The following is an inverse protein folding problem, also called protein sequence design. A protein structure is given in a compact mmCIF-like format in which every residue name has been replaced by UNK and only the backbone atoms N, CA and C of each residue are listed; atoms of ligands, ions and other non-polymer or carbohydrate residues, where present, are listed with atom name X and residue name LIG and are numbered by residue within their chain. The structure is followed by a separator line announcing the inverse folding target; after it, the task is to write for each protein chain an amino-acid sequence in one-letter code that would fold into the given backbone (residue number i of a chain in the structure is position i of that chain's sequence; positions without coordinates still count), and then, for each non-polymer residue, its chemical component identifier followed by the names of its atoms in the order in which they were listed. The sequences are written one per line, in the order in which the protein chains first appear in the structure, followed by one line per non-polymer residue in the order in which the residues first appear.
data_IF_550973439389
#
_entry.id   IF_550973439389
#
_cell.length_a   1.000
_cell.length_b   1.000
_cell.length_c   1.000
_cell.angle_alpha   90.00
_cell.angle_beta   90.00
_cell.angle_gamma   90.00
#
_symmetry.space_group_name_H-M   'P 1'
#
loop_
_entity.id
_entity.type
_entity.pdbx_description
1 polymer ?
#
# COMPACT_ATOMS: atom_id res chain seq x y z
N UNK A 1 -0.26 20.01 7.97
CA UNK A 1 -0.68 18.88 8.37
C UNK A 1 -2.36 18.93 7.52
N UNK A 2 -3.28 19.85 7.04
CA UNK A 2 -4.17 19.32 6.21
C UNK A 2 -3.77 20.08 4.64
N UNK A 3 -2.67 20.65 4.60
CA UNK A 3 -2.29 21.12 3.25
C UNK A 3 -1.70 19.48 2.31
N UNK A 4 -1.18 18.67 3.56
CA UNK A 4 -0.48 17.36 2.57
C UNK A 4 -2.14 15.97 2.26
N UNK A 5 -2.93 16.13 3.33
CA UNK A 5 -4.16 15.37 2.80
C UNK A 5 -5.48 16.57 2.01
N UNK A 6 -5.13 17.96 1.63
CA UNK A 6 -5.83 18.22 0.84
C UNK A 6 -5.83 17.49 -0.65
N UNK A 7 -4.80 16.95 -0.89
CA UNK A 7 -4.59 16.78 -2.37
C UNK A 7 -4.82 15.35 -2.51
N UNK A 8 -6.19 14.20 -1.53
CA UNK A 8 -6.20 12.89 -1.50
C UNK A 8 -7.11 13.24 -3.15
N UNK A 9 -7.81 13.69 -3.18
CA UNK A 9 -8.23 14.18 -4.97
C UNK A 9 -6.86 14.42 -6.01
N UNK A 10 -5.74 14.60 -5.54
CA UNK A 10 -4.78 14.32 -7.18
C UNK A 10 -4.53 13.43 -7.23
N UNK A 11 -4.32 12.30 -5.76
CA UNK A 11 -3.95 10.81 -5.96
C UNK A 11 -4.99 9.76 -6.91
N UNK A 12 -6.34 10.47 -6.35
CA UNK A 12 -7.91 9.65 -7.39
C UNK A 12 -8.10 10.47 -8.60
N UNK A 13 -7.24 11.08 -8.94
CA UNK A 13 -7.60 12.12 -10.37
C UNK A 13 -7.10 11.47 -11.40
N UNK A 14 -7.46 11.27 -12.34
CA UNK A 14 -7.28 10.69 -13.72
C UNK A 14 -6.01 10.66 -14.01
N UNK A 15 -5.12 10.24 -14.31
CA UNK A 15 -3.97 10.78 -15.25
C UNK A 15 -3.76 10.98 -16.27
N UNK A 16 -3.21 12.09 -17.51
CA UNK A 16 -3.84 12.44 -18.01
C UNK A 16 -3.24 11.28 -19.46
N UNK A 17 -2.72 9.99 -19.06
CA UNK A 17 -2.68 8.95 -19.81
C UNK A 17 -3.00 7.77 -19.12
N UNK A 18 -3.81 6.72 -19.23
CA UNK A 18 -4.30 5.87 -18.31
C UNK A 18 -3.50 4.60 -18.72
N UNK A 19 -2.64 4.15 -17.96
CA UNK A 19 -1.85 2.67 -18.78
C UNK A 19 -2.27 2.02 -17.72
N UNK A 20 -2.07 2.38 -16.13
CA UNK A 20 -2.22 1.52 -15.03
C UNK A 20 -4.00 1.64 -14.74
N UNK A 21 -3.52 0.32 -14.01
CA UNK A 21 -5.23 -0.07 -13.38
C UNK A 21 -5.66 0.88 -11.77
N UNK A 22 -6.58 1.23 -11.83
CA UNK A 22 -7.10 1.75 -10.52
C UNK A 22 -6.37 0.82 -9.34
N UNK A 23 -6.22 0.39 -8.91
CA UNK A 23 -6.10 -0.76 -7.68
C UNK A 23 -4.87 -0.66 -8.10
N UNK A 24 -3.70 -0.72 -8.93
CA UNK A 24 -2.18 -0.58 -8.83
C UNK A 24 -1.85 0.73 -8.68
N UNK A 25 -2.60 1.68 -8.83
CA UNK A 25 -2.00 3.04 -8.38
C UNK A 25 -2.87 2.74 -6.65
N UNK A 26 -3.49 2.36 -6.44
CA UNK A 26 -3.73 2.60 -4.60
C UNK A 26 -3.34 1.25 -3.75
N UNK A 27 -2.30 0.70 -4.69
CA UNK A 27 -1.30 0.26 -3.63
C UNK A 27 0.17 1.14 -4.31
N UNK A 28 0.09 1.21 -4.87
CA UNK A 28 1.88 1.39 -4.91
C UNK A 28 1.81 3.09 -4.76
N UNK A 29 0.84 3.98 -5.28
CA UNK A 29 1.20 5.50 -4.97
C UNK A 29 -0.19 5.57 -3.98
N UNK A 30 -1.03 5.42 -3.36
CA UNK A 30 -1.63 6.08 -2.47
C UNK A 30 -1.30 5.02 -1.05
N UNK A 31 -1.08 4.26 -1.12
CA UNK A 31 -0.53 3.09 0.34
C UNK A 31 1.22 3.76 0.62
N UNK A 32 1.74 3.90 -0.49
CA UNK A 32 3.10 4.95 -0.15
C UNK A 32 2.60 6.29 0.37
N UNK A 33 2.28 6.77 0.12
CA UNK A 33 1.56 8.53 0.48
C UNK A 33 1.33 8.09 2.17
N UNK A 34 0.13 7.28 2.54
CA UNK A 34 -0.47 7.23 3.47
C UNK A 34 1.08 6.74 4.23
N UNK A 35 1.69 5.64 4.13
CA UNK A 35 2.57 5.33 5.09
C UNK A 35 3.53 6.16 5.09
N UNK A 36 3.74 7.12 4.10
CA UNK A 36 5.11 8.25 4.42
C UNK A 36 4.43 9.04 5.35
N UNK A 37 3.29 9.44 5.09
CA UNK A 37 2.50 10.57 6.25
C UNK A 37 2.09 9.70 7.69
N UNK A 38 1.71 8.60 7.68
CA UNK A 38 2.11 8.36 9.29
C UNK A 38 3.37 7.69 9.57
N UNK A 39 4.04 7.16 8.93
CA UNK A 39 5.65 7.90 9.29
C UNK A 39 5.76 9.20 9.76
N UNK A 40 5.92 9.79 8.63
CA UNK A 40 6.06 11.93 9.43
C UNK A 40 5.24 12.41 10.37
N UNK A 41 4.29 11.47 11.03
CA UNK A 41 3.24 11.99 12.22
C UNK A 41 3.85 11.20 13.37
N UNK A 42 4.48 10.03 13.06
CA UNK A 42 5.19 8.92 14.32
C UNK A 42 6.58 9.69 14.81
N UNK A 43 7.17 10.04 13.57
CA UNK A 43 8.77 10.59 13.91
C UNK A 43 8.52 12.17 14.23
N UNK A 44 7.05 13.01 14.14
CA UNK A 44 7.00 14.38 14.56
C UNK A 44 6.58 13.99 15.94
N UNK A 45 6.14 13.20 16.54
CA UNK A 45 5.55 12.83 17.96
C UNK A 45 6.38 12.29 18.95
N UNK A 46 7.58 11.50 18.25
CA UNK A 46 8.81 11.25 18.64
C UNK A 46 9.75 12.21 18.86
N UNK A 47 10.31 13.38 18.09
CA UNK A 47 11.17 14.12 18.16
C UNK A 47 11.07 15.71 18.68
N UNK A 48 9.62 16.24 18.11
CA UNK A 48 9.18 17.00 18.91
C UNK A 48 8.23 17.11 20.01
N UNK A 49 7.55 15.86 20.10
CA UNK A 49 6.58 15.94 21.68
C UNK A 49 7.15 15.07 22.53
N UNK A 50 7.13 14.84 23.77
CA UNK A 50 7.21 13.65 24.62
C UNK A 50 6.71 12.65 24.16
N UNK A 51 7.63 11.49 23.91
CA UNK A 51 7.30 10.60 23.61
C UNK A 51 7.07 9.63 24.64
N UNK A 52 7.53 9.68 26.16
CA UNK A 52 7.49 8.94 27.25
C UNK A 52 7.48 10.18 28.47
N UNK A 53 6.41 10.05 29.49
CA UNK A 53 6.48 10.81 30.78
C UNK A 53 6.39 10.30 32.25
N UNK A 54 7.21 9.80 32.84
CA UNK A 54 7.58 8.99 33.66
C UNK A 54 6.99 9.82 35.52
N UNK A 55 6.41 8.79 36.60
CA UNK A 55 6.39 10.11 37.60
C UNK A 55 7.89 9.54 38.16
N UNK A 56 8.26 10.91 38.28
CA UNK A 56 9.54 10.65 39.48
C UNK A 56 9.93 12.17 39.68
N UNK A 57 10.92 12.60 40.77
CA UNK A 57 11.43 13.65 41.35
C UNK A 57 11.41 14.66 40.61
N UNK A 58 11.15 15.99 40.20
CA UNK A 58 11.41 17.28 39.45
C UNK A 58 12.85 17.68 39.15
N UNK A 59 13.69 17.38 40.21
CA UNK A 59 15.59 17.29 39.65
C UNK A 59 15.75 16.07 38.83
N UNK A 60 14.95 14.77 38.88
CA UNK A 60 15.88 13.77 38.10
C UNK A 60 14.52 13.50 37.26
N UNK A 61 13.57 14.29 36.89
CA UNK A 61 12.68 13.37 35.97
C UNK A 61 13.08 13.51 34.50
N UNK A 62 14.00 14.54 33.66
CA UNK A 62 14.24 14.37 32.47
C UNK A 62 15.52 13.63 32.33
N UNK A 63 16.42 12.90 32.96
CA UNK A 63 17.25 12.02 33.00
C UNK A 63 16.40 10.41 33.30
N UNK A 64 15.43 10.62 34.24
CA UNK A 64 14.58 9.06 34.45
C UNK A 64 13.87 9.03 32.69
N UNK A 65 12.88 9.95 32.35
CA UNK A 65 12.63 9.87 30.97
C UNK A 65 13.24 9.73 30.12
N UNK A 66 14.45 10.25 29.81
CA UNK A 66 15.51 10.15 28.66
C UNK A 66 16.11 8.54 28.89
N UNK A 67 16.37 7.74 30.33
CA UNK A 67 16.61 5.96 30.33
C UNK A 67 15.52 5.43 29.80
N UNK A 68 14.59 5.68 30.84
CA UNK A 68 13.53 4.78 30.28
C UNK A 68 12.64 4.24 28.53
N UNK A 69 13.09 6.17 27.89
CA UNK A 69 13.04 5.69 26.86
C UNK A 69 13.99 5.17 25.98
N UNK A 70 15.54 4.89 26.17
CA UNK A 70 16.52 4.34 25.87
C UNK A 70 16.46 2.77 26.42
N UNK A 71 16.42 2.32 27.42
CA UNK A 71 17.02 1.18 27.75
C UNK A 71 15.23 0.43 27.97
N UNK A 72 14.22 0.89 27.31
CA UNK A 72 12.78 0.17 27.09
C UNK A 72 12.19 0.41 28.43
N UNK A 73 10.66 0.01 28.17
CA UNK A 73 9.99 -0.31 29.63
C UNK A 73 9.23 -1.45 29.44
N UNK A 74 8.65 -2.15 30.34
CA UNK A 74 8.09 -3.79 30.87
C UNK A 74 7.05 -3.55 31.08
N UNK A 75 5.90 -4.64 31.15
CA UNK A 75 4.93 -4.71 31.64
C UNK A 75 4.78 -6.15 32.17
N UNK A 76 3.99 -6.56 32.89
CA UNK A 76 3.76 -7.85 33.55
C UNK A 76 2.48 -8.42 33.08
N UNK A 77 2.75 -9.81 32.64
CA UNK A 77 1.32 -10.48 32.14
C UNK A 77 0.18 -11.06 32.61
N UNK A 78 0.66 -11.08 33.91
CA UNK A 78 -0.02 -11.72 34.68
C UNK A 78 -1.31 -10.67 35.40
N UNK A 79 -0.69 -9.37 35.05
CA UNK A 79 -1.27 -8.12 35.45
C UNK A 79 -2.21 -7.41 34.80
N UNK A 80 -2.60 -8.02 33.87
CA UNK A 80 -3.59 -7.91 32.46
C UNK A 80 -5.08 -8.21 32.91
N UNK A 81 -5.06 -9.50 33.49
CA UNK A 81 -6.27 -9.89 34.48
C UNK A 81 -6.36 -10.13 35.21
N UNK A 82 -5.76 -9.00 36.01
CA UNK A 82 -6.29 -8.68 37.68
C UNK A 82 -7.23 -7.20 37.70
N UNK A 83 -7.79 -7.34 39.18
CA UNK A 83 -8.98 -6.04 39.08
C UNK A 83 -8.57 -4.57 38.91
N UNK A 84 -8.54 -3.81 38.40
CA UNK A 84 -7.93 -2.72 37.74
C UNK A 84 -8.89 -1.63 39.19
N UNK A 85 -7.59 -0.84 40.25
CA UNK A 85 -7.89 -0.19 41.34
C UNK A 85 -7.96 -1.26 42.64
N UNK A 86 -8.29 -2.44 42.90
CA UNK A 86 -8.20 -3.08 44.11
C UNK A 86 -6.67 -3.42 43.83
N UNK A 87 -6.38 -4.63 42.70
CA UNK A 87 -4.96 -5.52 42.92
C UNK A 87 -4.12 -4.63 41.76
N UNK A 88 -4.46 -3.94 41.14
CA UNK A 88 -3.14 -3.23 40.32
C UNK A 88 -3.62 -1.55 40.26
N UNK A 89 -2.71 -0.90 39.68
CA UNK A 89 -3.16 0.35 39.38
C UNK A 89 -3.35 0.89 37.90
N UNK A 90 -2.87 -0.06 37.08
CA UNK A 90 -3.13 0.56 35.50
C UNK A 90 -2.91 -1.20 35.09
N UNK A 91 -3.72 -1.32 34.21
CA UNK A 91 -3.75 -3.16 33.20
C UNK A 91 -1.88 -3.59 32.92
N UNK A 92 -1.73 -4.31 33.29
CA UNK A 92 0.11 -4.86 33.36
C UNK A 92 1.12 -4.07 33.95
N UNK A 93 0.41 -3.44 35.07
CA UNK A 93 1.64 -3.13 35.83
C UNK A 93 1.33 -3.67 37.34
N UNK A 94 2.07 -4.36 37.77
CA UNK A 94 2.47 -4.74 38.75
C UNK A 94 3.79 -4.86 39.49
N UNK A 95 4.15 -5.31 40.62
CA UNK A 95 5.22 -5.50 41.39
C UNK A 95 5.80 -6.71 40.57
N UNK A 96 7.17 -7.01 40.21
CA UNK A 96 7.54 -7.55 39.76
C UNK A 96 8.19 -9.08 40.26
N UNK A 97 8.07 -8.56 41.89
CA UNK A 97 8.54 -9.88 42.94
C UNK A 97 9.85 -10.55 42.69
N UNK A 98 10.72 -9.95 41.66
CA UNK A 98 11.56 -10.67 42.06
C UNK A 98 11.72 -11.68 40.63
N UNK A 99 10.77 -11.71 40.01
CA UNK A 99 10.18 -12.52 38.70
C UNK A 99 11.02 -12.13 37.56
N UNK A 100 12.09 -11.88 37.17
CA UNK A 100 12.69 -10.99 35.95
C UNK A 100 11.96 -11.85 34.43
N UNK A 101 12.23 -13.19 34.97
CA UNK A 101 11.59 -13.45 33.23
C UNK A 101 10.27 -13.34 33.10
N UNK A 102 9.50 -13.03 33.28
CA UNK A 102 7.47 -12.73 33.78
C UNK A 102 7.77 -11.53 32.69
N UNK A 103 8.66 -10.41 32.97
CA UNK A 103 8.86 -9.53 32.64
C UNK A 103 8.52 -9.97 30.73
N UNK A 104 7.16 -8.44 30.58
CA UNK A 104 7.53 -7.92 28.61
C UNK A 104 7.87 -7.02 28.33
N UNK A 105 9.10 -6.92 28.11
CA UNK A 105 9.83 -5.72 27.24
C UNK A 105 9.28 -5.17 26.25
N UNK A 106 8.93 -3.66 25.87
CA UNK A 106 8.57 -3.22 24.69
C UNK A 106 10.16 -1.73 24.15
N UNK A 107 10.41 -3.05 23.08
CA UNK A 107 11.93 -1.95 22.18
C UNK A 107 11.31 -1.65 21.11
N UNK A 108 10.21 -2.23 20.16
CA UNK A 108 9.77 -1.77 18.96
C UNK A 108 9.55 -0.20 18.74
N UNK A 109 8.62 0.35 19.84
CA UNK A 109 8.82 1.93 19.60
C UNK A 109 9.09 2.62 18.64
N UNK A 110 10.89 2.63 19.55
CA UNK A 110 11.88 3.20 18.49
C UNK A 110 11.61 2.86 17.08
N UNK A 111 11.49 1.60 16.59
CA UNK A 111 11.81 1.38 15.01
C UNK A 111 10.38 1.48 14.47
N UNK A 112 8.94 1.89 14.61
CA UNK A 112 7.82 2.13 14.23
C UNK A 112 8.31 3.12 13.21
N UNK A 113 8.88 4.41 13.11
CA UNK A 113 8.81 5.09 12.29
C UNK A 113 9.41 4.61 11.23
N UNK A 114 10.79 3.63 11.17
CA UNK A 114 11.67 3.37 9.97
C UNK A 114 10.92 1.92 9.13
N UNK A 115 10.31 1.25 10.36
CA UNK A 115 9.32 0.15 10.34
C UNK A 115 8.24 0.86 8.59
N UNK A 116 7.58 1.54 9.15
CA UNK A 116 6.61 2.79 8.29
C UNK A 116 7.11 3.18 6.60
N UNK A 117 8.27 3.90 7.28
CA UNK A 117 9.39 4.03 6.09
C UNK A 117 9.76 3.41 5.14
N UNK A 118 10.24 2.20 5.44
CA UNK A 118 10.53 0.84 4.84
C UNK A 118 9.48 0.06 4.24
N UNK A 119 8.16 -0.04 4.79
CA UNK A 119 7.20 -0.27 4.14
C UNK A 119 6.30 0.36 2.94
N UNK A 120 6.68 2.04 3.23
CA UNK A 120 6.02 2.68 2.02
C UNK A 120 7.13 2.91 0.85
N UNK A 121 8.58 2.12 0.85
CA UNK A 121 9.49 2.43 0.27
C UNK A 121 9.26 0.63 -0.96
N UNK A 122 9.13 -0.14 -0.03
CA UNK A 122 8.62 -1.56 -0.98
C UNK A 122 7.11 -1.48 -1.29
N UNK A 123 6.00 -1.07 -1.05
CA UNK A 123 4.67 -0.37 -1.56
C UNK A 123 5.11 0.29 -2.85
N UNK A 124 6.09 1.04 -3.00
CA UNK A 124 6.16 1.82 -4.07
C UNK A 124 7.21 1.42 -5.64
N UNK A 125 8.09 -0.14 -5.17
CA UNK A 125 9.17 -0.81 -5.56
C UNK A 125 8.31 -1.51 -6.58
N UNK A 126 6.90 -1.84 -7.09
CA UNK A 126 6.08 -2.47 -8.19
C UNK A 126 5.81 -1.10 -9.40
N UNK A 127 5.44 0.08 -9.00
CA UNK A 127 5.42 0.53 -9.75
C UNK A 127 6.85 1.37 -10.63
N UNK A 128 7.99 1.68 -9.43
CA UNK A 128 9.21 2.00 -9.73
C UNK A 128 9.42 1.26 -11.09
N UNK A 129 9.79 -0.61 -11.14
CA UNK A 129 9.87 -1.74 -11.72
C UNK A 129 8.92 -1.25 -13.54
N UNK A 130 7.97 -0.97 -12.96
CA UNK A 130 6.85 -0.92 -14.42
C UNK A 130 7.42 0.15 -15.13
N UNK A 131 7.67 1.52 -14.04
CA UNK A 131 8.00 2.43 -15.18
C UNK A 131 9.40 2.49 -15.77
N UNK A 132 10.69 1.96 -15.12
CA UNK A 132 11.54 1.30 -16.04
C UNK A 132 11.31 0.42 -17.08
N UNK A 133 10.63 -0.74 -17.30
CA UNK A 133 9.66 -1.65 -17.95
C UNK A 133 9.10 -0.91 -19.22
N UNK A 134 8.11 -0.14 -19.21
CA UNK A 134 7.16 0.19 -20.22
C UNK A 134 8.22 1.51 -20.66
N UNK A 135 9.11 2.09 -20.22
CA UNK A 135 9.79 3.27 -21.33
C UNK A 135 9.09 4.25 -21.91
N UNK A 136 7.93 4.78 -21.29
CA UNK A 136 6.97 5.94 -21.74
C UNK A 136 6.71 5.48 -23.22
N UNK A 137 6.68 4.23 -23.51
CA UNK A 137 5.84 3.62 -24.95
C UNK A 137 4.08 3.94 -24.92
N UNK A 138 3.71 3.62 -24.08
CA UNK A 138 2.17 4.00 -24.06
C UNK A 138 1.71 5.44 -24.03
N UNK A 139 2.88 6.53 -23.48
CA UNK A 139 2.43 7.91 -23.69
C UNK A 139 2.95 8.61 -25.23
N UNK A 140 3.93 8.29 -25.63
CA UNK A 140 4.44 8.53 -26.92
C UNK A 140 3.31 7.96 -27.75
N UNK A 141 2.75 6.93 -27.68
CA UNK A 141 1.50 6.49 -28.65
C UNK A 141 0.25 7.06 -28.82
N UNK A 142 0.25 7.76 -27.53
CA UNK A 142 -0.95 9.16 -27.15
C UNK A 142 -0.71 10.27 -27.34
N UNK A 143 -0.19 10.86 -27.28
CA UNK A 143 0.52 11.93 -27.06
C UNK A 143 0.17 12.79 -28.60
N UNK A 144 -0.87 13.93 -28.46
CA UNK A 144 -1.18 14.20 -29.84
C UNK A 144 -1.91 13.81 -30.84
N UNK A 145 -2.73 12.85 -30.50
CA UNK A 145 -4.19 12.14 -30.92
C UNK A 145 -4.95 12.63 -29.93
N UNK A 146 -5.32 14.05 -29.75
CA UNK A 146 -6.25 14.46 -29.35
C UNK A 146 -6.87 15.30 -30.10
N UNK A 147 -8.12 15.34 -30.47
CA UNK A 147 -9.21 15.89 -31.82
C UNK A 147 -9.40 17.52 -31.42
N UNK A 148 -9.56 17.50 -30.19
CA UNK A 148 -10.07 19.32 -29.76
C UNK A 148 -8.93 19.91 -29.57
N UNK A 149 -7.22 19.72 -29.97
CA UNK A 149 -6.51 20.23 -29.66
C UNK A 149 -5.36 20.68 -30.53
N UNK A 150 -5.37 19.93 -31.62
CA UNK A 150 -4.44 20.04 -32.51
C UNK A 150 -4.81 19.95 -34.18
N UNK A 151 -4.32 20.46 -35.26
CA UNK A 151 -5.26 20.53 -36.45
C UNK A 151 -5.11 19.62 -37.33
N UNK A 152 -6.23 19.04 -37.88
CA UNK A 152 -6.44 18.03 -38.73
C UNK A 152 -5.38 17.08 -39.26
N UNK A 153 -4.21 17.72 -40.18
CA UNK A 153 -3.54 18.09 -40.44
C UNK A 153 -2.06 17.35 -40.14
N UNK A 154 -1.82 17.63 -38.67
CA UNK A 154 -1.12 16.86 -37.99
C UNK A 154 -1.69 15.28 -36.92
N UNK A 155 -3.02 15.25 -36.72
CA UNK A 155 -3.55 14.13 -36.51
C UNK A 155 -3.53 13.13 -37.76
N UNK A 156 -3.38 13.27 -38.44
CA UNK A 156 -3.65 12.42 -40.26
C UNK A 156 -2.31 12.04 -40.27
N UNK A 157 -0.97 12.71 -39.81
CA UNK A 157 0.36 12.55 -40.23
C UNK A 157 0.87 11.19 -39.14
N UNK A 158 0.64 11.56 -37.64
CA UNK A 158 0.31 11.11 -36.43
C UNK A 158 -0.20 9.66 -36.38
N UNK A 159 -1.31 9.78 -36.85
CA UNK A 159 -2.10 8.22 -37.41
C UNK A 159 -1.56 7.42 -38.58
N UNK A 160 -0.73 8.05 -39.25
CA UNK A 160 -0.05 7.10 -40.43
C UNK A 160 1.03 6.39 -39.46
N UNK A 161 1.63 7.50 -38.93
CA UNK A 161 2.95 6.87 -38.10
C UNK A 161 2.35 5.90 -37.16
N UNK A 162 1.35 6.14 -36.18
CA UNK A 162 1.16 5.09 -35.19
C UNK A 162 0.77 3.80 -35.99
N UNK A 163 -0.36 3.61 -37.54
CA UNK A 163 -0.50 2.63 -37.94
C UNK A 163 0.44 1.70 -38.53
N UNK A 164 1.77 2.65 -38.82
CA UNK A 164 2.91 1.88 -39.41
C UNK A 164 3.90 1.15 -38.09
N UNK A 165 3.63 1.83 -37.26
CA UNK A 165 4.19 0.93 -35.87
C UNK A 165 3.42 -0.09 -35.86
N UNK A 166 1.97 -0.22 -35.32
CA UNK A 166 1.52 -1.25 -34.81
C UNK A 166 1.46 -2.49 -35.71
N UNK A 167 1.41 -2.20 -37.72
CA UNK A 167 1.60 -2.96 -38.06
C UNK A 167 3.19 -3.76 -38.56
N UNK A 168 3.92 -2.82 -38.13
CA UNK A 168 5.63 -3.33 -38.39
C UNK A 168 5.55 -4.35 -36.60
N UNK A 169 5.09 -4.09 -36.05
CA UNK A 169 5.35 -4.98 -34.71
C UNK A 169 4.70 -5.75 -34.10
N UNK A 170 3.81 -6.21 -34.74
CA UNK A 170 2.14 -6.94 -34.75
C UNK A 170 2.90 -8.31 -33.92
N UNK A 171 2.54 -9.14 -32.86
CA UNK A 171 3.14 -10.40 -31.93
C UNK A 171 4.22 -9.82 -31.33
N UNK A 172 4.63 -8.70 -31.05
CA UNK A 172 6.44 -8.96 -30.51
C UNK A 172 6.01 -8.26 -28.88
N UNK A 173 4.66 -7.88 -28.75
CA UNK A 173 4.56 -6.89 -27.30
C UNK A 173 3.79 -7.94 -26.15
N UNK A 174 4.25 -8.89 -26.45
CA UNK A 174 3.85 -10.02 -25.26
C UNK A 174 4.46 -10.29 -24.49
N UNK A 175 5.91 -9.82 -24.26
CA UNK A 175 6.42 -9.62 -23.79
C UNK A 175 6.13 -8.03 -22.16
N UNK A 176 5.38 -7.59 -23.02
CA UNK A 176 5.13 -6.15 -22.40
C UNK A 176 3.85 -6.33 -21.41
N UNK A 177 2.86 -7.17 -21.78
CA UNK A 177 1.83 -7.50 -20.80
C UNK A 177 2.43 -8.19 -20.26
N UNK A 178 2.79 -8.95 -20.34
CA UNK A 178 3.96 -10.25 -18.85
C UNK A 178 4.39 -9.44 -17.93
N UNK A 179 4.85 -8.64 -18.60
CA UNK A 179 6.03 -7.86 -17.44
C UNK A 179 5.10 -6.51 -16.77
N UNK A 180 3.76 -6.12 -17.35
CA UNK A 180 2.71 -5.41 -16.52
C UNK A 180 1.72 -6.59 -15.22
N UNK A 181 1.34 -7.43 -15.88
CA UNK A 181 1.14 -8.61 -15.25
C UNK A 181 1.42 -9.32 -13.92
N UNK A 182 3.20 -9.04 -14.29
CA UNK A 182 3.84 -9.65 -13.41
C UNK A 182 4.44 -8.39 -12.31
N UNK A 183 4.22 -7.09 -12.19
CA UNK A 183 4.10 -6.26 -11.73
C UNK A 183 2.73 -5.92 -10.71
N UNK A 184 1.44 -6.33 -11.51
CA UNK A 184 0.43 -6.29 -10.93
C UNK A 184 0.15 -7.68 -9.51
N UNK A 185 0.75 -8.82 -9.82
CA UNK A 185 1.07 -10.03 -8.87
C UNK A 185 1.89 -9.74 -7.98
N UNK A 186 3.49 -8.69 -8.23
CA UNK A 186 4.53 -8.38 -7.36
C UNK A 186 3.52 -7.62 -6.28
N UNK A 187 2.93 -6.57 -6.56
CA UNK A 187 1.70 -6.12 -5.96
C UNK A 187 0.88 -7.20 -4.70
N UNK A 188 0.58 -7.96 -5.22
CA UNK A 188 -0.21 -9.28 -4.31
C UNK A 188 0.84 -9.54 -3.34
N UNK A 189 1.66 -10.03 -3.75
CA UNK A 189 3.07 -10.78 -2.90
C UNK A 189 3.21 -10.01 -1.78
N UNK A 190 3.38 -8.03 -2.02
CA UNK A 190 4.20 -7.22 -1.43
C UNK A 190 3.04 -7.35 0.02
N UNK A 191 2.01 -6.91 -0.46
CA UNK A 191 0.76 -6.72 0.45
C UNK A 191 0.62 -8.13 1.50
N UNK A 192 0.65 -9.17 1.24
CA UNK A 192 1.40 -10.52 1.85
C UNK A 192 2.57 -10.12 2.69
N UNK A 193 3.51 -10.41 2.05
CA UNK A 193 5.10 -9.77 2.65
C UNK A 193 4.60 -8.65 3.96
N UNK A 194 4.42 -7.59 3.74
CA UNK A 194 3.60 -6.53 4.71
C UNK A 194 3.14 -6.80 6.12
N UNK A 195 1.80 -7.68 5.69
CA UNK A 195 1.31 -8.54 6.46
C UNK A 195 1.63 -9.17 7.33
N UNK A 196 2.54 -9.71 7.01
CA UNK A 196 3.42 -10.99 7.88
C UNK A 196 4.59 -10.24 8.04
N UNK A 197 5.39 -9.03 7.84
CA UNK A 197 6.97 -8.55 8.44
C UNK A 197 5.62 -8.04 9.68
N UNK A 198 4.54 -7.14 9.63
CA UNK A 198 3.58 -6.88 10.72
C UNK A 198 3.45 -7.92 11.55
N UNK A 199 2.83 -8.82 11.30
CA UNK A 199 2.77 -9.87 12.18
C UNK A 199 3.90 -10.06 12.95
N UNK A 200 4.54 -10.31 12.39
CA UNK A 200 5.91 -10.83 13.22
C UNK A 200 6.69 -9.36 14.06
N UNK A 201 6.28 -8.35 13.56
CA UNK A 201 6.90 -7.08 14.28
C UNK A 201 6.21 -7.13 15.61
N UNK A 202 5.04 -7.33 15.61
CA UNK A 202 3.83 -7.27 17.10
C UNK A 202 3.71 -8.35 17.34
N UNK A 203 4.58 -9.67 17.25
CA UNK A 203 4.75 -10.79 17.79
C UNK A 203 3.53 -11.59 17.59
N UNK A 204 3.01 -11.93 17.02
CA UNK A 204 2.13 -12.67 16.12
C UNK A 204 0.42 -11.90 16.04
N UNK A 205 0.29 -10.95 16.92
CA UNK A 205 -1.06 -10.33 17.16
C UNK A 205 -1.42 -9.25 16.30
N UNK A 206 -0.98 -8.76 15.42
CA UNK A 206 -1.09 -7.92 14.20
C UNK A 206 -2.29 -8.32 13.43
N UNK A 207 -2.01 -9.46 12.75
CA UNK A 207 -3.28 -10.21 12.25
C UNK A 207 -4.70 -10.31 12.81
N UNK A 208 -4.75 -10.72 13.80
CA UNK A 208 -5.58 -10.90 14.77
C UNK A 208 -6.23 -9.37 15.13
N UNK A 209 -5.44 -8.58 15.39
CA UNK A 209 -5.90 -7.16 15.66
C UNK A 209 -6.79 -6.57 15.12
N UNK A 210 -6.78 -6.40 13.67
CA UNK A 210 -8.39 -5.68 14.27
C UNK A 210 -9.57 -6.36 14.04
N UNK A 211 -9.66 -7.46 13.80
CA UNK A 211 -10.87 -8.50 14.08
C UNK A 211 -11.38 -7.88 15.64
N UNK A 212 -10.14 -7.93 16.49
CA UNK A 212 -10.68 -8.13 18.19
C UNK A 212 -11.12 -6.99 18.15
N UNK A 213 -10.44 -6.14 17.56
CA UNK A 213 -10.97 -4.32 17.96
C UNK A 213 -12.06 -3.89 17.45
N UNK A 214 -12.69 -4.57 16.13
CA UNK A 214 -14.06 -4.41 15.31
C UNK A 214 -15.13 -5.38 16.44
N UNK A 215 -14.69 -6.10 17.50
CA UNK A 215 -15.58 -6.37 18.25
C UNK A 215 -16.18 -6.06 19.43
N UNK A 216 -15.24 -5.56 20.09
CA UNK A 216 -14.76 -4.25 21.31
C UNK A 216 -15.41 -3.27 20.85
N UNK A 217 -15.95 -2.92 19.62
CA UNK A 217 -16.03 -1.50 19.45
C UNK A 217 -16.79 -0.56 20.24
N UNK A 218 -17.48 -1.44 20.85
CA UNK A 218 -19.03 -0.56 21.37
C UNK A 218 -18.99 -0.12 23.23
N UNK A 219 -17.81 -1.22 23.63
CA UNK A 219 -17.43 -1.06 25.05
C UNK A 219 -16.67 0.35 25.61
N UNK A 220 -16.88 0.96 26.57
CA UNK A 220 -16.18 1.82 27.15
C UNK A 220 -14.92 1.79 27.62
N UNK A 221 -14.00 2.17 26.99
CA UNK A 221 -12.40 2.50 27.27
C UNK A 221 -11.59 1.83 28.28
N UNK A 222 -12.43 2.57 29.73
CA UNK A 222 -12.15 2.24 31.13
C UNK A 222 -12.26 0.67 31.17
N UNK A 223 -12.79 -0.06 31.10
CA UNK A 223 -13.86 -0.98 31.54
C UNK A 223 -12.95 -2.27 30.67
N UNK A 224 -12.00 -1.55 28.98
CA UNK A 224 -11.90 -2.29 27.98
C UNK A 224 -10.41 -3.28 28.62
N UNK A 225 -10.23 -4.62 28.97
CA UNK A 225 -9.18 -5.35 28.48
C UNK A 225 -9.11 -5.59 27.00
N UNK A 226 -8.84 -3.99 26.55
CA UNK A 226 -8.32 -4.21 24.76
C UNK A 226 -7.48 -5.19 24.89
N UNK A 227 -7.46 -6.36 24.15
CA UNK A 227 -5.87 -7.11 22.96
C UNK A 227 -4.83 -6.05 22.63
N UNK A 228 -5.64 -4.64 22.51
CA UNK A 228 -4.69 -3.56 21.98
C UNK A 228 -3.75 -3.07 23.44
N UNK A 229 -3.99 -2.98 24.65
CA UNK A 229 -3.22 -2.89 25.72
C UNK A 229 -2.09 -4.10 25.70
N UNK A 230 -2.34 -5.08 25.41
CA UNK A 230 -1.06 -5.86 25.36
C UNK A 230 -0.13 -5.62 24.37
N UNK A 231 -0.91 -5.15 23.50
CA UNK A 231 0.66 -4.44 22.25
C UNK A 231 0.62 -3.36 22.39
N UNK A 232 0.11 -2.17 22.29
CA UNK A 232 0.31 -1.18 22.87
C UNK A 232 0.04 -0.33 24.27
N UNK A 233 0.87 -0.71 25.27
CA UNK A 233 0.51 -0.47 26.56
C UNK A 233 0.92 1.10 26.79
N UNK A 234 -0.25 1.97 27.76
CA UNK A 234 -0.32 3.24 27.18
C UNK A 234 0.30 3.51 28.73
N UNK A 235 1.01 2.64 29.76
CA UNK A 235 0.99 2.71 30.88
C UNK A 235 2.47 1.64 30.82
N UNK A 236 3.57 1.88 31.60
CA UNK A 236 4.72 1.03 31.94
C UNK A 236 5.26 1.32 32.74
N UNK A 237 6.05 0.08 33.55
CA UNK A 237 7.19 0.19 34.52
C UNK A 237 8.56 0.18 33.62
N UNK A 238 9.46 0.93 34.38
CA UNK A 238 10.42 1.04 34.21
C UNK A 238 11.84 1.29 35.50
N UNK A 239 12.32 0.69 35.40
CA UNK A 239 13.77 0.39 36.49
C UNK A 239 14.60 1.33 36.22
N UNK A 240 15.22 2.50 36.86
CA UNK A 240 16.19 3.50 36.73
C UNK A 240 17.63 2.87 38.52
N UNK A 241 18.70 2.47 38.48
CA UNK A 241 19.14 2.20 38.83
C UNK A 241 20.56 3.63 39.46
N UNK A 242 20.35 4.30 40.67
CA UNK A 242 21.00 5.67 40.79
C UNK A 242 21.94 5.19 41.76
N UNK A 243 23.74 5.07 41.60
CA UNK A 243 24.70 4.93 42.51
C UNK A 243 24.45 6.54 43.40
N UNK A 244 24.41 5.95 44.71
CA UNK A 244 24.76 6.51 45.81
C UNK A 244 26.19 7.30 46.09
N UNK A 245 26.46 8.22 46.85
CA UNK A 245 27.95 8.35 47.02
C UNK A 245 28.99 7.47 47.60
N UNK A 246 27.97 6.52 48.06
CA UNK A 246 28.52 5.52 49.69
C UNK A 246 28.63 4.36 48.03
N UNK A 247 28.60 4.31 46.83
CA UNK A 247 28.33 3.30 45.68
C UNK A 247 27.56 2.44 46.07
N UNK A 248 26.88 2.77 46.66
CA UNK A 248 25.01 2.07 47.00
C UNK A 248 24.05 2.14 45.37
N UNK A 249 23.73 1.11 45.42
CA UNK A 249 22.49 0.80 44.56
C UNK A 249 21.17 1.49 44.94
N UNK A 250 20.56 2.73 44.40
CA UNK A 250 19.38 3.10 44.85
C UNK A 250 18.03 3.14 43.51
N UNK A 251 17.37 2.21 43.85
CA UNK A 251 16.31 1.52 42.65
C UNK A 251 15.55 2.70 42.78
N UNK A 252 14.82 3.23 42.21
CA UNK A 252 13.84 4.31 41.21
C UNK A 252 12.79 3.76 39.93
N UNK A 253 11.63 2.85 40.91
CA UNK A 253 10.81 2.52 40.34
C UNK A 253 9.79 3.35 39.71
N UNK A 254 9.61 3.70 38.52
CA UNK A 254 8.98 4.39 38.07
C UNK A 254 7.60 3.95 37.03
N UNK A 255 6.35 4.76 36.85
CA UNK A 255 5.72 4.85 36.40
C UNK A 255 5.33 5.85 35.49
N UNK A 256 5.59 4.74 34.00
CA UNK A 256 5.62 5.88 32.81
C UNK A 256 4.36 5.68 32.26
N UNK A 257 3.78 7.09 31.40
CA UNK A 257 3.17 7.17 30.17
C UNK A 257 3.86 7.56 29.29
N UNK A 258 2.92 6.57 28.19
CA UNK A 258 3.58 6.50 26.66
C UNK A 258 2.22 7.15 25.79
N UNK A 259 2.53 8.47 25.39
CA UNK A 259 1.28 9.12 24.35
C UNK A 259 1.92 8.90 23.37
N UNK A 260 2.52 8.73 23.08
CA UNK A 260 3.16 8.04 21.33
C UNK A 260 2.42 6.78 21.24
N UNK A 261 2.14 5.74 22.37
CA UNK A 261 1.00 4.52 21.77
C UNK A 261 0.10 4.61 21.36
N UNK A 262 -0.58 5.82 21.73
CA UNK A 262 -2.12 6.11 21.26
C UNK A 262 -2.27 6.58 19.89
N UNK A 263 -0.93 7.27 19.42
CA UNK A 263 -0.86 7.74 18.28
C UNK A 263 -0.43 6.25 17.13
N UNK A 264 0.29 5.51 17.73
CA UNK A 264 0.49 4.07 17.13
C UNK A 264 -0.35 3.33 17.03
N UNK A 265 -1.45 3.25 18.35
CA UNK A 265 -2.34 2.09 18.46
C UNK A 265 -3.90 2.72 17.57
N UNK A 266 -4.14 4.37 16.87
CA UNK A 266 -4.81 4.46 16.12
C UNK A 266 -4.28 4.43 14.63
N UNK A 267 -3.38 4.58 14.74
CA UNK A 267 -2.44 4.45 13.01
C UNK A 267 -2.50 2.64 12.49
N UNK A 268 -1.91 1.94 13.78
CA UNK A 268 -2.30 0.59 12.78
C UNK A 268 -3.28 0.00 12.64
N UNK A 269 -4.45 0.26 13.49
CA UNK A 269 -5.51 0.54 13.12
C UNK A 269 -6.34 0.30 11.97
N UNK A 270 -6.19 1.92 11.17
CA UNK A 270 -6.36 2.59 10.42
C UNK A 270 -5.37 1.49 8.94
N UNK A 271 -4.11 1.37 9.42
CA UNK A 271 -3.35 0.24 8.30
C UNK A 271 -3.64 -1.07 8.38
N UNK A 272 -4.47 -1.62 9.37
CA UNK A 272 -4.74 -3.01 9.00
C UNK A 272 -6.02 -3.08 8.20
N UNK A 273 -6.97 -1.82 8.54
CA UNK A 273 -8.28 -2.09 7.54
C UNK A 273 -7.69 -1.94 5.86
N UNK A 274 -6.88 -0.94 6.20
CA UNK A 274 -6.75 -0.18 4.84
C UNK A 274 -6.12 -1.47 3.88
N UNK A 275 -5.13 -2.62 4.33
CA UNK A 275 -4.36 -3.99 3.86
C UNK A 275 -5.01 -4.58 3.57
N UNK A 276 -6.27 -5.15 4.61
CA UNK A 276 -7.59 -6.01 4.25
C UNK A 276 -8.09 -5.85 2.65
N UNK A 277 -8.58 -4.50 2.90
CA UNK A 277 -9.14 -3.74 1.81
C UNK A 277 -8.58 -3.88 0.38
N UNK A 278 -7.46 -3.71 0.68
CA UNK A 278 -6.06 -4.17 -0.51
C UNK A 278 -6.01 -5.01 -1.04
N UNK A 279 -5.71 -5.85 0.17
CA UNK A 279 -5.69 -7.62 -0.01
C UNK A 279 -6.27 -7.96 -1.15
N UNK A 280 -8.32 -8.16 -0.80
CA UNK A 280 -8.81 -8.43 -1.39
C UNK A 280 -8.92 -7.79 -2.56
N UNK A 281 -8.88 -5.98 -2.82
CA UNK A 281 -8.96 -5.29 -4.43
C UNK A 281 -7.70 -5.98 -5.17
N UNK A 282 -6.59 -6.49 -4.76
CA UNK A 282 -5.70 -7.38 -5.33
C UNK A 282 -5.98 -8.53 -5.89
N UNK A 283 -6.29 -9.32 -5.36
CA UNK A 283 -6.71 -10.83 -5.18
C UNK A 283 -7.81 -11.03 -6.49
N UNK A 284 -9.01 -9.85 -6.49
CA UNK A 284 -9.72 -9.20 -7.43
C UNK A 284 -9.01 -9.04 -9.15
N UNK A 285 -8.22 -8.39 -8.75
CA UNK A 285 -7.28 -7.70 -9.70
C UNK A 285 -6.42 -9.06 -10.38
N UNK A 286 -6.31 -9.90 -9.74
CA UNK A 286 -5.06 -11.05 -10.36
C UNK A 286 -6.65 -11.72 -10.94
N UNK A 287 -7.38 -11.74 -10.14
CA UNK A 287 -8.55 -13.19 -10.92
C UNK A 287 -9.09 -12.54 -12.23
N UNK A 288 -9.29 -11.23 -12.04
CA UNK A 288 -9.52 -10.66 -13.36
C UNK A 288 -8.92 -10.52 -14.58
N UNK A 289 -7.00 -10.46 -14.26
CA UNK A 289 -6.02 -10.84 -15.25
C UNK A 289 -5.95 -12.17 -15.97
N UNK A 290 -6.27 -13.34 -15.33
CA UNK A 290 -6.84 -14.80 -15.73
C UNK A 290 -8.04 -14.72 -16.11
N UNK A 291 -8.99 -13.97 -16.09
CA UNK A 291 -9.76 -13.99 -16.44
C UNK A 291 -9.55 -13.78 -18.39
N UNK A 292 -9.21 -13.13 -18.30
CA UNK A 292 -8.55 -11.93 -20.00
C UNK A 292 -7.37 -12.98 -20.49
N UNK A 293 -6.94 -13.35 -19.82
CA UNK A 293 -6.01 -14.56 -20.18
C UNK A 293 -6.70 -15.85 -21.00
N UNK A 294 -7.70 -16.44 -19.82
CA UNK A 294 -7.92 -17.93 -20.38
C UNK A 294 -8.98 -17.64 -21.23
N UNK A 295 -10.33 -15.97 -21.32
CA UNK A 295 -11.39 -16.26 -21.81
C UNK A 295 -11.01 -14.97 -23.23
N UNK A 296 -10.53 -15.48 -24.12
CA UNK A 296 -11.15 -14.62 -25.41
C UNK A 296 -12.39 -13.56 -25.55
N UNK A 297 -13.54 -14.17 -25.58
CA UNK A 297 -14.71 -13.40 -25.23
C UNK A 297 -14.55 -12.43 -24.68
N UNK A 298 -13.81 -12.25 -23.43
CA UNK A 298 -13.79 -10.99 -22.30
C UNK A 298 -13.20 -10.09 -22.75
N UNK A 299 -12.15 -10.59 -23.89
CA UNK A 299 -11.04 -9.36 -24.42
C UNK A 299 -11.79 -8.51 -25.35
N UNK A 300 -12.78 -9.19 -26.04
CA UNK A 300 -13.58 -8.98 -27.47
C UNK A 300 -15.13 -7.68 -26.72
N UNK A 301 -15.48 -8.10 -25.66
CA UNK A 301 -16.82 -7.16 -24.99
C UNK A 301 -15.53 -6.41 -24.35
N UNK A 302 -14.70 -6.57 -23.69
CA UNK A 302 -13.86 -5.26 -23.10
C UNK A 302 -13.68 -4.59 -24.09
N UNK A 303 -13.09 -4.81 -25.43
CA UNK A 303 -12.38 -3.76 -26.20
C UNK A 303 -13.82 -3.02 -26.63
N UNK A 304 -14.78 -3.32 -27.26
CA UNK A 304 -16.31 -3.24 -27.01
C UNK A 304 -16.38 -2.02 -26.32
N UNK A 305 -16.65 -2.08 -25.01
CA UNK A 305 -16.73 -1.49 -24.11
C UNK A 305 -15.95 -0.27 -23.82
N UNK A 306 -14.59 -0.01 -24.15
CA UNK A 306 -13.78 0.86 -24.12
C UNK A 306 -13.94 1.70 -25.41
N UNK A 307 -14.13 1.25 -26.96
CA UNK A 307 -14.08 1.24 -28.30
C UNK A 307 -15.70 1.55 -28.41
N UNK A 308 -16.16 2.20 -27.80
CA UNK A 308 -18.19 2.61 -27.87
C UNK A 308 -18.92 2.60 -29.57
N UNK A 309 -17.87 2.72 -30.23
CA UNK A 309 -18.15 3.22 -31.46
C UNK A 309 -18.02 2.33 -32.55
N UNK A 310 -17.29 1.05 -31.84
CA UNK A 310 -16.80 -0.23 -33.07
C UNK A 310 -17.93 -1.15 -32.39
N UNK A 311 -18.42 -1.90 -33.21
CA UNK A 311 -19.87 -3.27 -33.53
C UNK A 311 -18.24 -4.60 -32.95
N UNK A 312 -19.44 -5.39 -32.19
CA UNK A 312 -18.66 -6.33 -31.78
C UNK A 312 -17.94 -7.56 -32.70
N UNK A 313 -18.92 -7.28 -33.63
CA UNK A 313 -18.19 -8.92 -34.63
C UNK A 313 -16.71 -8.12 -35.36
N UNK A 314 -16.54 -6.90 -35.52
CA UNK A 314 -15.47 -6.44 -35.31
C UNK A 314 -13.91 -7.18 -34.02
N UNK A 315 -15.01 -6.25 -33.56
CA UNK A 315 -13.90 -6.88 -31.90
C UNK A 315 -13.70 -8.10 -31.55
N UNK A 316 -14.48 -9.28 -31.62
CA UNK A 316 -14.37 -10.66 -32.34
C UNK A 316 -13.20 -11.00 -33.08
N UNK A 317 -13.68 -10.53 -34.38
CA UNK A 317 -12.50 -10.52 -35.33
C UNK A 317 -11.59 -10.58 -35.22
N UNK A 318 -11.13 -9.65 -34.39
CA UNK A 318 -9.32 -8.66 -34.30
C UNK A 318 -8.93 -9.76 -33.38
N UNK A 319 -9.71 -9.59 -32.24
CA UNK A 319 -9.16 -10.68 -30.92
C UNK A 319 -8.97 -12.12 -31.07
N UNK A 320 -9.15 -12.78 -32.10
CA UNK A 320 -9.37 -13.88 -32.29
C UNK A 320 -7.62 -13.84 -33.02
N UNK A 321 -7.48 -12.91 -33.94
CA UNK A 321 -6.54 -12.71 -34.70
C UNK A 321 -4.60 -12.55 -33.93
N UNK A 322 -5.27 -11.54 -32.80
CA UNK A 322 -4.27 -10.78 -31.95
C UNK A 322 -3.84 -11.51 -31.07
N UNK A 323 -2.29 -11.54 -30.88
CA UNK A 323 -2.09 -11.82 -29.72
C UNK A 323 -2.79 -11.18 -27.96
N UNK A 324 -2.30 -11.83 -27.11
CA UNK A 324 -2.49 -11.02 -25.72
C UNK A 324 -1.82 -9.35 -25.47
N UNK A 325 -0.57 -9.27 -26.05
CA UNK A 325 0.26 -8.71 -26.07
C UNK A 325 -0.38 -7.54 -26.98
N UNK A 326 -0.76 -7.29 -28.12
CA UNK A 326 -1.21 -6.60 -28.47
C UNK A 326 -2.50 -6.16 -28.58
N UNK A 327 -3.32 -6.91 -28.48
CA UNK A 327 -4.71 -6.99 -28.24
C UNK A 327 -5.01 -5.56 -26.23
N UNK A 328 -3.60 -5.88 -26.21
CA UNK A 328 -3.57 -5.25 -24.40
C UNK A 328 -3.47 -3.85 -24.98
N UNK A 329 -2.39 -3.25 -26.04
CA UNK A 329 -1.92 -2.41 -26.35
C UNK A 329 -3.31 -1.92 -26.90
N UNK A 330 -4.33 -2.02 -27.83
CA UNK A 330 -5.62 -1.79 -28.68
C UNK A 330 -6.07 -1.45 -27.27
N UNK A 331 -6.41 -2.28 -26.11
CA UNK A 331 -6.97 -1.91 -25.03
C UNK A 331 -6.29 -0.35 -24.47
N UNK A 332 -5.80 -0.02 -24.29
CA UNK A 332 -4.82 1.08 -23.70
C UNK A 332 -5.20 1.84 -24.44
N UNK A 333 -4.71 1.86 -25.94
CA UNK A 333 -5.47 2.73 -26.77
C UNK A 333 -6.69 3.37 -26.61
N UNK A 334 -7.47 2.13 -26.68
CA UNK A 334 -8.87 2.48 -27.13
C UNK A 334 -9.56 3.78 -25.36
N UNK A 335 -8.76 3.31 -24.66
CA UNK A 335 -8.98 3.91 -22.98
C UNK A 335 -8.16 5.22 -23.24
N UNK A 336 -7.35 5.79 -23.72
CA UNK A 336 -6.69 6.74 -24.46
C UNK A 336 -6.83 8.08 -25.27
N UNK A 337 -7.61 7.36 -26.17
CA UNK A 337 -7.75 8.09 -27.90
C UNK A 337 -9.16 8.47 -28.21
N UNK A 338 -9.16 9.51 -28.35
CA UNK A 338 -10.46 9.90 -28.81
C UNK A 338 -11.48 8.72 -29.77
N UNK A 339 -12.73 8.28 -29.13
CA UNK A 339 -13.07 7.33 -29.82
C UNK A 339 -13.48 7.04 -31.48
N UNK A 340 -13.52 8.05 -32.15
CA UNK A 340 -13.46 8.50 -33.77
C UNK A 340 -11.99 8.29 -34.28
N UNK A 341 -11.17 8.51 -33.57
CA UNK A 341 -9.96 7.88 -34.32
C UNK A 341 -9.82 6.74 -33.77
N UNK A 342 -9.64 6.47 -32.89
CA UNK A 342 -9.76 5.16 -32.48
C UNK A 342 -10.21 4.00 -33.65
N UNK A 343 -12.01 4.58 -33.84
CA UNK A 343 -12.40 3.32 -34.15
C UNK A 343 -11.79 3.52 -35.97
N UNK A 344 -11.35 4.21 -36.63
CA UNK A 344 -10.60 4.53 -37.93
C UNK A 344 -9.16 3.94 -37.96
N UNK A 345 -8.75 3.60 -36.59
CA UNK A 345 -7.53 3.71 -36.85
C UNK A 345 -7.44 1.68 -36.72
N UNK A 346 -8.97 1.18 -35.75
CA UNK A 346 -9.17 -0.29 -35.83
C UNK A 346 -9.78 -0.67 -37.26
N UNK A 347 -10.43 0.25 -37.34
CA UNK A 347 -11.27 -0.36 -38.86
C UNK A 347 -9.68 -0.35 -39.98
N UNK A 348 -9.37 0.13 -39.85
CA UNK A 348 -8.24 0.13 -41.26
C UNK A 348 -7.10 -1.10 -40.72
N UNK A 349 -6.86 -1.13 -39.22
CA UNK A 349 -6.03 -2.03 -38.49
C UNK A 349 -6.03 -3.72 -39.25
N UNK A 350 -7.43 -3.85 -38.80
CA UNK A 350 -8.69 -4.91 -39.25
C UNK A 350 -8.37 -5.32 -40.91
N UNK A 351 -8.34 -4.14 -42.08
CA UNK A 351 -7.90 -4.70 -43.21
C UNK A 351 -6.73 -5.04 -43.43
N UNK A 352 -5.75 -4.35 -42.51
CA UNK A 352 -4.62 -4.78 -43.03
C UNK A 352 -3.81 -6.11 -42.61
N UNK A 353 -4.71 -6.69 -41.28
CA UNK A 353 -4.36 -8.03 -40.93
C UNK A 353 -4.84 -8.45 -41.39
N UNK A 354 -6.45 -8.66 -41.84
CA UNK A 354 -6.93 -9.52 -43.03
C UNK A 354 -6.27 -9.75 -43.98
N UNK A 355 -5.16 -9.42 -44.65
CA UNK A 355 -4.87 -8.96 -45.70
C UNK A 355 -3.37 -10.25 -45.77
N UNK A 356 -2.67 -9.92 -44.61
CA UNK A 356 -1.23 -10.45 -44.66
C UNK A 356 -1.64 -12.21 -43.89
N UNK A 357 -2.56 -12.38 -43.49
CA UNK A 357 -3.36 -13.78 -43.13
C UNK A 357 -3.86 -14.38 -44.46
N UNK A 358 -4.27 -13.76 -45.49
CA UNK A 358 -4.70 -14.45 -46.90
C UNK A 358 -3.74 -14.28 -47.63
N UNK A 359 -2.64 -13.70 -47.62
CA UNK A 359 -1.67 -14.60 -48.73
C UNK A 359 -0.94 -15.34 -47.77
N UNK A 360 -0.84 -16.53 -47.22
CA UNK A 360 0.19 -18.17 -47.13
C UNK A 360 1.58 -17.37 -47.99
N UNK A 361 2.68 -17.25 -46.97
CA UNK A 361 3.72 -16.88 -47.91
C UNK A 361 4.10 -18.55 -49.20
N UNK A 362 3.88 -18.30 -50.53
CA UNK A 362 4.59 -18.76 -51.61
C UNK A 362 6.37 -18.85 -51.31
N UNK A 363 7.03 -19.32 -50.64
CA UNK A 363 8.58 -18.83 -50.35
C UNK A 363 8.65 -20.50 -49.92
#
# INVERSE_FOLDING_TARGET
MFKLLGDVRGYLKRPDVQTDSMVFRMHNIFTTVLLLTCSLIVTATQMVGNPIMCIADNKIKHVIDTYCWITSTFTMPDAFNRQVGVEVAHPGVSNDFGEIGARKYYTYYQWVCFVLFFQAMFCYLPQWLWQISEGGLASTLVTGLNHCLEPEDSIAKKKSVLMNYLSAHIKTHNMYVYRYFACEFLCVINVFVQLYLMNRFFDGEFLSYGLRVLQISDIPQEERVDPMVYVFPRVTKCIFHKYGSSGSIQQHDSLCVLPLNIVNEKTYVFIWCWFIILSILLIGLVIYRLCIIFAPKIRARLLQLSGRLITIETCENISKKVDIGDWWILYVLASNVDSIIYRDVLEKLTKTVGNEISSPVNG
#
